data_IF_753041203549
#
_entry.id   IF_753041203549
#
_cell.length_a   1.000
_cell.length_b   1.000
_cell.length_c   1.000
_cell.angle_alpha   90.00
_cell.angle_beta   90.00
_cell.angle_gamma   90.00
#
_symmetry.space_group_name_H-M   'P 1'
#
loop_
_entity.id
_entity.type
_entity.pdbx_description
1 polymer ?
#
# COMPACT_ATOMS: atom_id res chain seq x y z
N UNK A 1 -19.78 1.42 2.68
CA UNK A 1 -19.64 0.09 3.08
C UNK A 1 -18.28 0.39 3.68
N UNK A 2 -17.15 0.73 3.14
CA UNK A 2 -15.89 1.31 3.20
C UNK A 2 -15.80 2.75 3.22
N UNK A 3 -14.73 3.21 4.22
CA UNK A 3 -14.56 4.82 4.16
C UNK A 3 -12.84 4.67 4.09
N UNK A 4 -12.45 5.15 2.77
CA UNK A 4 -11.15 4.90 2.98
C UNK A 4 -10.59 6.59 3.18
N UNK A 5 -9.57 6.84 3.78
CA UNK A 5 -8.25 7.76 4.05
C UNK A 5 -7.56 7.63 2.90
N UNK A 6 -7.37 8.95 2.40
CA UNK A 6 -6.45 9.27 1.02
C UNK A 6 -6.44 10.58 0.72
N UNK A 7 -5.37 10.56 0.02
CA UNK A 7 -5.67 12.42 -0.49
C UNK A 7 -4.42 12.66 0.54
N UNK A 8 -3.29 13.20 -0.07
CA UNK A 8 -1.98 13.78 0.49
C UNK A 8 -1.55 12.41 1.45
N UNK A 9 -0.84 12.70 2.51
CA UNK A 9 -0.98 11.05 3.05
C UNK A 9 -1.54 11.31 4.14
N UNK A 10 -2.60 10.77 4.95
CA UNK A 10 -3.21 10.71 6.08
C UNK A 10 -3.28 10.68 7.55
N UNK A 11 -1.72 9.74 7.58
CA UNK A 11 -1.31 10.04 8.64
C UNK A 11 0.11 11.16 8.95
N UNK A 12 -0.05 11.89 8.07
CA UNK A 12 0.53 13.48 8.10
C UNK A 12 0.14 14.30 9.20
N UNK A 13 -1.26 13.46 8.93
CA UNK A 13 -2.37 14.65 10.45
C UNK A 13 -1.92 13.64 11.75
N UNK A 14 -2.32 14.44 12.74
CA UNK A 14 -1.35 14.41 14.06
C UNK A 14 -2.72 13.14 14.30
N UNK A 15 -2.57 11.99 15.36
CA UNK A 15 -3.52 10.95 15.68
C UNK A 15 -4.76 11.29 16.16
N UNK A 16 -4.64 12.22 16.93
CA UNK A 16 -6.07 12.97 17.56
C UNK A 16 -7.18 13.86 16.89
N UNK A 17 -6.88 14.28 15.36
CA UNK A 17 -7.15 14.62 14.16
C UNK A 17 -8.29 13.46 13.49
N UNK A 18 -7.30 12.02 13.24
CA UNK A 18 -7.62 10.93 12.86
C UNK A 18 -9.25 10.23 13.73
N UNK A 19 -8.26 10.18 15.25
CA UNK A 19 -9.60 9.70 16.10
C UNK A 19 -10.84 11.09 16.22
N UNK A 20 -10.65 11.73 16.26
CA UNK A 20 -11.71 12.54 15.80
C UNK A 20 -12.89 12.69 14.74
N UNK A 21 -12.28 12.05 13.63
CA UNK A 21 -12.64 11.86 12.48
C UNK A 21 -13.58 10.75 12.73
N UNK A 22 -12.69 9.45 12.92
CA UNK A 22 -13.08 8.23 12.93
C UNK A 22 -14.00 7.85 13.86
N UNK A 23 -14.64 8.76 15.28
CA UNK A 23 -15.53 9.13 16.08
C UNK A 23 -16.42 9.48 15.27
N UNK A 24 -16.63 10.54 14.65
CA UNK A 24 -17.50 11.38 13.51
C UNK A 24 -18.51 10.14 12.97
N UNK A 25 -17.40 9.33 12.43
CA UNK A 25 -18.03 7.72 11.40
C UNK A 25 -18.53 7.14 12.11
N UNK A 26 -18.16 6.57 13.45
CA UNK A 26 -18.66 5.39 14.34
C UNK A 26 -19.89 5.52 14.53
N UNK A 27 -21.12 6.40 14.44
CA UNK A 27 -22.51 6.67 14.63
C UNK A 27 -23.14 5.94 13.43
N UNK A 28 -22.18 5.73 12.09
CA UNK A 28 -22.58 5.60 10.47
C UNK A 28 -22.94 4.37 10.22
N UNK A 29 -24.18 3.69 10.85
CA UNK A 29 -24.19 1.80 10.98
C UNK A 29 -23.74 1.03 9.35
N UNK A 30 -24.00 1.97 8.40
CA UNK A 30 -23.78 1.49 7.16
C UNK A 30 -22.14 1.28 6.75
N UNK A 31 -20.69 1.72 7.78
CA UNK A 31 -19.87 2.31 7.63
C UNK A 31 -19.43 0.43 8.13
N UNK A 32 -18.24 0.19 7.85
CA UNK A 32 -17.96 -2.03 7.86
C UNK A 32 -16.68 -1.97 7.97
N UNK A 33 -16.01 -0.95 7.41
CA UNK A 33 -14.69 -1.21 7.00
C UNK A 33 -13.66 0.20 7.15
N UNK A 34 -12.26 0.51 7.72
CA UNK A 34 -11.78 1.44 7.56
C UNK A 34 -10.36 0.72 6.49
N UNK A 35 -10.15 1.50 5.42
CA UNK A 35 -8.83 1.51 4.79
C UNK A 35 -8.14 3.41 5.04
N UNK A 36 -6.89 2.74 4.99
CA UNK A 36 -5.75 4.16 5.32
C UNK A 36 -4.40 3.44 3.93
N UNK A 37 -4.57 4.52 3.35
CA UNK A 37 -3.39 4.55 2.12
C UNK A 37 -2.13 5.39 2.74
N UNK A 38 -1.25 4.69 2.79
CA UNK A 38 -0.14 5.84 3.54
C UNK A 38 1.17 5.29 3.07
N UNK A 39 2.35 6.65 2.99
CA UNK A 39 3.43 6.05 2.73
C UNK A 39 4.88 6.19 4.20
N UNK A 40 3.84 7.01 5.02
CA UNK A 40 4.63 6.80 6.26
C UNK A 40 5.66 6.65 6.50
N UNK A 41 4.82 4.93 6.75
CA UNK A 41 5.10 4.11 7.90
C UNK A 41 6.90 3.29 6.76
N UNK A 42 6.85 3.61 5.58
CA UNK A 42 7.65 3.07 4.76
C UNK A 42 8.70 4.50 4.99
N UNK A 43 8.59 5.44 4.82
CA UNK A 43 9.51 7.04 4.31
C UNK A 43 9.79 7.45 6.33
N UNK A 44 9.08 7.46 7.38
CA UNK A 44 9.34 7.73 8.56
C UNK A 44 8.79 6.74 9.42
N UNK A 45 9.09 5.60 9.97
CA UNK A 45 8.44 4.42 10.87
C UNK A 45 8.42 4.96 12.02
N UNK A 46 8.91 5.98 12.23
CA UNK A 46 8.96 6.63 13.60
C UNK A 46 7.29 6.96 13.90
N UNK A 47 6.74 7.36 12.58
CA UNK A 47 4.98 7.49 12.58
C UNK A 47 4.16 6.82 13.05
N UNK A 48 5.24 5.16 13.09
CA UNK A 48 3.99 4.07 13.72
C UNK A 48 4.38 3.95 15.31
N UNK A 49 4.26 5.26 16.05
CA UNK A 49 3.81 5.52 17.11
C UNK A 49 3.05 4.85 18.36
N UNK A 50 3.04 4.59 20.01
CA UNK A 50 2.11 3.99 20.52
C UNK A 50 0.78 4.72 20.72
N UNK A 51 0.33 6.10 19.74
CA UNK A 51 -0.53 6.82 19.96
C UNK A 51 -1.31 6.46 18.81
N UNK A 52 -0.78 6.37 17.58
CA UNK A 52 -1.30 5.71 16.61
C UNK A 52 -1.58 4.05 16.38
N UNK A 53 -0.87 3.25 16.99
CA UNK A 53 -1.10 1.91 17.54
C UNK A 53 -2.42 2.03 18.29
N UNK A 54 -2.42 2.67 19.47
CA UNK A 54 -3.57 2.81 20.31
C UNK A 54 -4.74 3.59 19.39
N UNK A 55 -4.65 4.12 18.77
CA UNK A 55 -5.87 4.55 17.86
C UNK A 55 -6.40 3.72 16.87
N UNK A 56 -5.60 3.19 16.51
CA UNK A 56 -5.90 1.77 15.11
C UNK A 56 -6.73 0.77 15.91
N UNK A 57 -6.30 0.34 17.10
CA UNK A 57 -6.44 -1.36 17.67
C UNK A 57 -7.73 -0.88 18.59
N UNK A 58 -8.63 0.65 18.62
CA UNK A 58 -9.64 0.97 19.37
C UNK A 58 -10.66 1.16 18.07
N UNK A 59 -10.52 1.23 16.66
CA UNK A 59 -11.65 1.43 15.82
C UNK A 59 -12.42 0.66 15.86
N UNK A 60 -13.88 0.38 15.83
CA UNK A 60 -14.36 -0.50 15.78
C UNK A 60 -14.64 -1.24 14.50
N UNK A 61 -14.02 -0.79 13.74
CA UNK A 61 -14.33 -1.42 12.27
C UNK A 61 -13.17 -2.65 12.21
N UNK A 62 -12.94 -3.42 11.01
CA UNK A 62 -11.69 -4.29 10.31
C UNK A 62 -11.02 -3.33 9.19
N UNK A 63 -9.63 -3.34 10.03
CA UNK A 63 -8.60 -2.12 9.44
C UNK A 63 -7.63 -3.02 8.65
N UNK A 64 -8.02 -2.22 7.22
CA UNK A 64 -6.35 -1.87 6.59
C UNK A 64 -6.11 -1.09 6.17
N UNK A 65 -4.27 -0.98 6.12
CA UNK A 65 -3.40 -0.34 5.94
C UNK A 65 -2.73 -0.91 4.79
N UNK A 66 -2.73 0.51 3.35
CA UNK A 66 -2.11 -0.23 2.17
C UNK A 66 -0.73 0.97 2.41
N UNK A 67 0.56 0.28 2.51
CA UNK A 67 1.67 1.12 2.67
C UNK A 67 1.65 1.12 1.06
N UNK A 68 3.30 2.20 0.73
CA UNK A 68 3.77 2.29 -0.65
C UNK A 68 4.91 2.29 -0.81
N UNK A 69 5.69 1.16 -1.41
CA UNK A 69 6.88 0.51 -2.09
C UNK A 69 6.89 -0.15 -2.64
N UNK A 70 8.13 0.67 -3.28
CA UNK A 70 8.12 0.53 -5.01
C UNK A 70 9.49 -0.52 -4.70
N UNK A 71 10.42 -0.70 -4.19
CA UNK A 71 11.28 -1.74 -4.02
C UNK A 71 11.53 -2.41 -2.34
N UNK A 72 12.02 -3.67 -2.60
CA UNK A 72 12.84 -4.39 -1.49
C UNK A 72 13.89 -3.68 -0.22
N UNK A 73 14.30 -2.61 -0.93
CA UNK A 73 15.71 -1.91 -0.15
C UNK A 73 14.17 -1.13 0.60
N UNK A 74 13.16 -0.68 0.48
CA UNK A 74 12.74 0.13 1.52
C UNK A 74 11.95 -0.16 2.50
N UNK A 75 12.10 -1.63 2.94
CA UNK A 75 12.33 -2.63 3.77
C UNK A 75 13.42 -2.76 5.03
N UNK A 76 13.56 -1.50 5.67
CA UNK A 76 14.60 -1.89 6.63
C UNK A 76 14.46 -2.50 8.10
N UNK A 77 14.98 -2.76 8.92
CA UNK A 77 14.78 -2.93 10.14
C UNK A 77 13.80 -2.07 10.98
N UNK A 78 13.88 -0.82 10.96
CA UNK A 78 12.64 0.12 11.41
C UNK A 78 11.45 -0.01 10.56
N UNK A 79 11.36 -0.20 9.88
CA UNK A 79 9.91 -0.31 8.76
C UNK A 79 9.75 -1.98 9.23
N UNK A 80 10.21 -2.64 9.47
CA UNK A 80 10.07 -3.94 10.05
C UNK A 80 9.44 -3.79 11.74
N UNK A 81 9.95 -3.56 12.26
CA UNK A 81 9.44 -2.99 13.59
C UNK A 81 8.24 -1.87 13.44
N UNK A 82 8.41 -1.02 12.55
CA UNK A 82 6.80 -0.39 12.29
C UNK A 82 5.68 -1.20 11.91
N UNK A 83 6.08 -2.44 10.71
CA UNK A 83 5.05 -3.37 10.26
C UNK A 83 4.34 -3.91 11.77
N UNK A 84 5.55 -4.42 11.86
CA UNK A 84 5.37 -5.53 13.29
C UNK A 84 3.87 -5.26 13.78
N UNK A 85 4.31 -3.59 14.29
CA UNK A 85 3.13 -2.62 15.73
C UNK A 85 2.17 -2.40 14.80
N UNK A 86 2.00 -2.57 13.64
CA UNK A 86 0.50 -2.01 12.86
C UNK A 86 0.03 -3.47 12.58
N UNK A 87 0.67 -4.40 12.63
CA UNK A 87 -0.13 -5.95 12.22
C UNK A 87 -0.14 -6.21 14.35
N UNK A 88 0.17 -5.45 15.19
CA UNK A 88 -0.10 -6.36 16.48
C UNK A 88 -1.56 -5.55 16.87
N UNK A 89 -2.39 -4.59 16.06
CA UNK A 89 -3.08 -3.87 16.24
C UNK A 89 -4.57 -4.45 15.90
N UNK A 90 -4.11 -5.93 14.58
CA UNK A 90 -5.25 -6.55 14.06
C UNK A 90 -5.82 -6.06 12.26
N UNK A 91 -4.74 -4.75 11.75
CA UNK A 91 -5.07 -4.27 10.63
C UNK A 91 -4.47 -5.29 9.99
N UNK A 92 -5.03 -5.53 8.57
CA UNK A 92 -4.27 -6.38 7.27
C UNK A 92 -3.82 -4.98 6.60
N UNK A 93 -2.66 -5.37 6.44
CA UNK A 93 -1.07 -4.89 5.73
C UNK A 93 -1.04 -5.36 3.95
N UNK A 94 -1.13 -4.70 3.39
CA UNK A 94 -0.92 -4.72 1.97
C UNK A 94 -0.12 -3.47 1.78
N UNK A 95 0.68 -3.69 0.20
CA UNK A 95 1.55 -2.90 -0.40
C UNK A 95 0.71 -2.37 -1.89
N UNK A 96 0.93 -1.28 -2.42
CA UNK A 96 0.36 -0.66 -3.65
C UNK A 96 2.33 -0.46 -4.08
N UNK A 97 2.25 -0.76 -5.16
CA UNK A 97 3.51 -0.13 -5.83
C UNK A 97 3.15 0.42 -7.39
N UNK A 98 4.03 1.31 -7.86
CA UNK A 98 4.15 1.33 -9.16
C UNK A 98 4.97 0.84 -9.99
N UNK A 99 5.01 0.70 -11.30
CA UNK A 99 6.30 0.13 -12.28
C UNK A 99 6.97 1.14 -12.40
N UNK A 100 8.20 1.06 -12.69
CA UNK A 100 9.28 2.91 -12.56
C UNK A 100 10.29 2.11 -13.12
N UNK A 101 10.54 2.52 -14.80
CA UNK A 101 11.90 1.86 -15.32
C UNK A 101 13.13 2.66 -14.54
N UNK A 102 13.86 1.47 -14.45
CA UNK A 102 15.55 1.45 -13.82
C UNK A 102 15.45 1.68 -12.27
N UNK A 103 13.86 1.59 -11.61
CA UNK A 103 13.69 1.00 -9.88
C UNK A 103 13.35 -0.47 -9.73
N UNK A 104 12.39 -1.13 -10.73
CA UNK A 104 11.76 -1.90 -10.06
C UNK A 104 11.00 -3.03 -11.57
N UNK A 105 11.49 -2.49 -12.72
CA UNK A 105 11.08 -3.35 -13.68
C UNK A 105 11.89 -4.10 -14.53
N UNK A 106 12.88 -4.96 -13.38
CA UNK A 106 13.18 -6.49 -13.74
C UNK A 106 12.25 -7.39 -12.97
N UNK A 107 12.39 -8.45 -13.33
CA UNK A 107 11.42 -9.51 -12.41
C UNK A 107 12.32 -9.80 -10.87
N UNK A 108 13.12 -9.81 -10.96
CA UNK A 108 14.30 -10.23 -9.75
C UNK A 108 13.82 -8.84 -8.52
N UNK A 109 13.76 -7.93 -9.39
CA UNK A 109 13.30 -7.00 -7.67
C UNK A 109 11.77 -6.89 -7.94
N UNK A 110 11.09 -7.67 -8.73
CA UNK A 110 9.93 -7.46 -8.38
C UNK A 110 9.33 -8.77 -7.27
N UNK A 111 10.17 -9.46 -7.77
CA UNK A 111 10.10 -10.79 -6.73
C UNK A 111 10.62 -10.13 -6.09
N UNK A 112 11.90 -9.66 -5.62
CA UNK A 112 12.20 -9.36 -3.93
C UNK A 112 11.82 -8.25 -3.46
N UNK A 113 10.62 -7.62 -4.25
CA UNK A 113 9.83 -6.72 -2.88
C UNK A 113 8.51 -7.66 -2.48
N UNK A 114 8.15 -8.42 -3.12
CA UNK A 114 6.94 -9.06 -3.24
C UNK A 114 7.49 -9.90 -1.60
N UNK A 115 8.30 -11.06 -1.74
CA UNK A 115 8.81 -11.67 -0.96
C UNK A 115 9.42 -10.84 -0.09
N UNK A 116 10.19 -9.87 0.17
CA UNK A 116 10.41 -8.87 1.65
C UNK A 116 9.35 -8.19 2.01
N UNK A 117 8.50 -7.53 1.23
CA UNK A 117 7.41 -7.32 2.05
C UNK A 117 6.37 -8.40 2.95
N UNK A 118 6.26 -9.41 2.44
CA UNK A 118 5.61 -10.91 2.93
C UNK A 118 6.34 -10.89 4.00
N UNK A 119 7.58 -11.26 4.33
CA UNK A 119 8.59 -10.66 5.42
C UNK A 119 8.11 -9.97 6.28
N UNK A 120 8.05 -8.69 6.01
CA UNK A 120 7.24 -7.86 6.73
C UNK A 120 6.32 -7.58 7.54
N UNK A 121 5.50 -8.96 6.61
CA UNK A 121 3.96 -9.54 6.82
C UNK A 121 2.90 -8.46 6.35
N UNK A 122 3.70 -7.78 5.25
CA UNK A 122 2.84 -7.12 3.75
C UNK A 122 2.30 -7.50 2.88
N UNK A 123 0.98 -7.49 2.22
CA UNK A 123 0.83 -8.47 1.04
C UNK A 123 1.08 -7.71 0.29
N UNK A 124 1.44 -8.30 -0.96
CA UNK A 124 0.96 -7.26 -2.44
C UNK A 124 -0.31 -7.18 -3.07
N UNK A 125 -0.97 -6.07 -3.38
CA UNK A 125 -2.37 -5.53 -3.48
C UNK A 125 -2.03 -4.91 -5.19
N UNK A 126 -1.63 -3.90 -5.30
CA UNK A 126 -1.56 -3.29 -6.48
C UNK A 126 0.04 -3.23 -7.45
N UNK A 127 0.25 -3.68 -8.55
CA UNK A 127 1.24 -2.85 -9.65
C UNK A 127 0.76 -1.95 -10.55
N UNK A 128 0.71 -0.59 -10.01
CA UNK A 128 0.13 0.49 -10.98
C UNK A 128 1.19 0.10 -12.09
N UNK A 129 0.75 1.10 -13.55
CA UNK A 129 1.08 1.53 -14.04
C UNK A 129 1.22 2.69 -13.98
N UNK A 130 2.29 3.17 -13.97
CA UNK A 130 2.63 5.03 -14.02
C UNK A 130 1.97 5.96 -14.38
N UNK A 131 0.97 6.78 -13.20
CA UNK A 131 0.19 7.70 -14.23
C UNK A 131 1.35 9.06 -14.96
N UNK A 132 0.35 9.17 -16.02
CA UNK A 132 1.49 10.14 -16.74
C UNK A 132 1.08 11.75 -16.25
N UNK A 133 2.57 11.45 -15.63
CA UNK A 133 2.05 13.32 -14.77
C UNK A 133 3.77 14.01 -14.75
N UNK A 134 3.51 15.45 -15.06
CA UNK A 134 4.24 16.21 -15.53
C UNK A 134 5.74 16.02 -14.78
N UNK A 135 7.19 15.54 -15.26
CA UNK A 135 8.23 14.94 -14.99
C UNK A 135 8.39 13.68 -14.80
N UNK A 136 7.94 12.95 -14.71
CA UNK A 136 7.84 11.47 -14.61
C UNK A 136 7.56 10.80 -16.08
N UNK A 137 8.01 11.00 -17.16
CA UNK A 137 8.06 10.35 -18.06
C UNK A 137 9.24 9.33 -18.51
N UNK A 138 10.21 9.73 -17.89
CA UNK A 138 11.13 9.09 -17.83
C UNK A 138 11.05 7.71 -16.87
N UNK A 139 10.53 7.38 -16.33
CA UNK A 139 10.31 6.29 -15.26
C UNK A 139 8.90 5.52 -15.94
N UNK A 140 8.60 5.74 -16.98
CA UNK A 140 7.05 5.20 -17.77
C UNK A 140 7.87 3.84 -18.17
N UNK A 141 7.48 2.67 -17.81
CA UNK A 141 7.11 1.37 -18.35
C UNK A 141 6.11 1.33 -19.14
N UNK A 142 6.32 0.36 -20.57
CA UNK A 142 5.36 0.59 -22.25
C UNK A 142 4.55 -0.57 -21.33
N UNK A 143 3.24 -1.04 -22.05
CA UNK A 143 1.99 -1.94 -21.92
C UNK A 143 2.62 -2.99 -22.06
N UNK A 144 3.22 -3.59 -22.94
CA UNK A 144 4.09 -4.60 -23.32
C UNK A 144 4.87 -5.17 -22.57
N UNK A 145 5.63 -4.47 -22.15
CA UNK A 145 6.75 -4.71 -20.84
C UNK A 145 6.46 -5.08 -19.47
N UNK A 146 5.27 -4.77 -19.06
CA UNK A 146 4.11 -4.41 -18.10
C UNK A 146 4.05 -5.81 -17.93
N UNK A 147 3.18 -6.13 -19.23
CA UNK A 147 2.55 -7.60 -18.72
C UNK A 147 3.41 -8.77 -18.98
N UNK A 148 4.62 -8.95 -20.18
CA UNK A 148 5.52 -9.67 -19.87
C UNK A 148 6.05 -9.81 -18.27
N UNK A 149 6.58 -8.86 -17.34
CA UNK A 149 7.53 -8.65 -16.51
C UNK A 149 6.11 -8.89 -15.52
N UNK A 150 4.70 -8.77 -15.38
CA UNK A 150 3.71 -9.68 -14.63
C UNK A 150 3.74 -11.10 -14.88
N UNK A 151 3.63 -11.43 -15.98
CA UNK A 151 3.76 -12.68 -16.55
C UNK A 151 4.31 -13.65 -16.00
N UNK A 152 5.78 -13.05 -16.11
CA UNK A 152 6.82 -13.63 -15.61
C UNK A 152 7.35 -14.25 -14.19
N UNK A 153 6.52 -12.68 -13.76
CA UNK A 153 6.15 -12.61 -12.12
C UNK A 153 5.40 -13.81 -11.34
N UNK A 154 3.99 -13.76 -11.92
CA UNK A 154 3.11 -15.21 -12.27
C UNK A 154 3.72 -16.31 -12.18
N UNK A 155 4.57 -16.05 -13.06
CA UNK A 155 5.18 -18.19 -13.49
C UNK A 155 6.40 -18.09 -12.31
N UNK A 156 7.14 -17.31 -11.54
CA UNK A 156 8.03 -17.34 -10.59
C UNK A 156 7.18 -17.50 -8.87
N UNK A 157 6.40 -16.57 -8.68
CA UNK A 157 6.08 -16.36 -7.45
C UNK A 157 5.03 -17.09 -7.23
N UNK A 158 4.52 -18.02 -6.09
CA UNK A 158 3.28 -17.99 -5.45
C UNK A 158 1.70 -16.83 -5.76
N UNK A 159 0.48 -17.49 -5.97
CA UNK A 159 -0.49 -16.60 -6.39
C UNK A 159 -0.34 -15.74 -5.34
N UNK A 160 -0.30 -15.83 -3.92
CA UNK A 160 -0.61 -14.51 -3.08
C UNK A 160 0.26 -13.52 -2.97
N UNK A 161 1.15 -13.88 -3.82
CA UNK A 161 2.79 -13.10 -3.69
C UNK A 161 3.06 -12.22 -5.09
N UNK A 162 1.99 -12.17 -6.06
CA UNK A 162 1.65 -11.92 -6.84
C UNK A 162 0.21 -10.64 -7.41
N UNK A 163 1.27 -9.43 -7.43
CA UNK A 163 0.11 -8.54 -7.32
C UNK A 163 -0.61 -8.01 -8.18
N UNK A 164 -2.00 -7.40 -8.20
CA UNK A 164 -2.73 -7.25 -9.30
C UNK A 164 -2.16 -5.81 -10.46
N UNK A 165 -1.74 -6.48 -11.56
CA UNK A 165 -1.33 -4.72 -12.05
C UNK A 165 -2.44 -4.49 -12.99
N UNK A 166 -2.56 -3.13 -12.46
CA UNK A 166 -3.55 -2.41 -12.63
C UNK A 166 -3.06 -0.90 -13.20
N UNK A 167 -4.49 0.20 -13.96
CA UNK A 167 -3.94 1.14 -14.69
C UNK A 167 -4.98 2.16 -13.86
N UNK A 168 -4.75 3.68 -13.54
CA UNK A 168 -6.15 4.44 -12.99
C UNK A 168 -6.38 5.05 -14.39
N UNK A 169 -7.53 4.73 -14.32
CA UNK A 169 -8.15 5.85 -16.00
C UNK A 169 -9.17 6.64 -15.12
N UNK A 170 -9.14 8.30 -15.55
CA UNK A 170 -9.92 9.17 -14.85
C UNK A 170 -11.22 8.65 -15.35
N UNK A 171 -12.25 8.37 -14.41
CA UNK A 171 -13.43 8.74 -14.72
C UNK A 171 -14.17 6.94 -14.76
N UNK A 172 -13.23 6.22 -14.65
CA UNK A 172 -13.91 5.03 -14.23
C UNK A 172 -13.78 4.71 -12.78
N UNK A 173 -14.87 3.56 -12.69
CA UNK A 173 -14.97 3.26 -11.12
C UNK A 173 -14.50 2.39 -10.20
N UNK A 174 -13.14 1.45 -10.51
CA UNK A 174 -12.28 1.20 -10.21
C UNK A 174 -11.36 0.93 -11.05
N UNK A 175 -10.51 0.47 -10.67
CA UNK A 175 -8.93 0.45 -11.40
C UNK A 175 -9.12 -0.54 -11.95
N UNK A 176 -7.97 -0.33 -13.53
CA UNK A 176 -8.39 -1.21 -14.70
C UNK A 176 -7.35 -1.97 -15.01
N UNK A 177 -7.85 -3.52 -14.47
CA UNK A 177 -6.67 -4.56 -15.11
C UNK A 177 -6.22 -4.28 -16.36
N UNK A 178 -4.67 -4.55 -16.49
CA UNK A 178 -3.94 -4.54 -18.06
C UNK A 178 -3.95 -6.02 -18.18
#
# INVERSE_FOLDING_TARGET
DEVILSGGDPLSLATAKLAELTRALAPLAHVKRLRVHTRLPIVLPERVDEELVGWIATLPWPVTVVVHANHGNEFDADVDAAMARLRATGATLLNQAVLLRGVNDSLDALAALSERGFEAGVLPYYLHQLDRVAGAAHFEVDDARALALHAALRDHLPGYLVPRLVREVAGDGSKRPL
#
